data_IF_641991583612
#
_entry.id   IF_641991583612
#
_cell.length_a   1.000
_cell.length_b   1.000
_cell.length_c   1.000
_cell.angle_alpha   90.00
_cell.angle_beta   90.00
_cell.angle_gamma   90.00
#
_symmetry.space_group_name_H-M   'P 1'
#
loop_
_entity.id
_entity.type
_entity.pdbx_description
1 polymer ?
#
# COMPACT_ATOMS: atom_id res chain seq x y z
N UNK A 1 -16.14 4.05 25.51
CA UNK A 1 -15.04 4.85 23.97
C UNK A 1 -16.25 5.44 22.94
N UNK A 2 -16.60 6.12 22.22
CA UNK A 2 -17.54 5.94 21.18
C UNK A 2 -16.42 5.69 19.79
N UNK A 3 -17.23 5.11 19.17
CA UNK A 3 -16.46 4.52 18.39
C UNK A 3 -15.88 5.84 17.23
N UNK A 4 -14.82 5.23 16.96
CA UNK A 4 -14.07 6.32 16.12
C UNK A 4 -14.65 6.60 14.62
N UNK A 5 -15.68 6.23 13.93
CA UNK A 5 -16.21 6.20 12.55
C UNK A 5 -17.35 7.23 13.19
N UNK A 6 -18.01 7.45 14.38
CA UNK A 6 -18.99 8.09 14.97
C UNK A 6 -18.87 9.47 15.61
N UNK A 7 -17.05 9.45 15.44
CA UNK A 7 -16.60 11.17 16.04
C UNK A 7 -17.03 12.01 14.97
N UNK A 8 -18.03 13.01 15.22
CA UNK A 8 -18.77 14.09 14.16
C UNK A 8 -17.01 14.75 13.61
N UNK A 9 -16.42 14.99 14.56
CA UNK A 9 -15.02 15.77 14.45
C UNK A 9 -14.27 15.20 13.33
N UNK A 10 -15.00 14.33 13.08
CA UNK A 10 -13.89 13.21 11.66
C UNK A 10 -14.75 13.43 10.15
N UNK A 11 -16.00 13.67 10.16
CA UNK A 11 -16.48 13.96 9.52
C UNK A 11 -15.70 15.05 8.39
N UNK A 12 -15.94 14.48 7.04
CA UNK A 12 -15.47 14.63 5.81
C UNK A 12 -16.73 15.28 5.01
N UNK A 13 -16.56 16.98 5.18
CA UNK A 13 -17.76 17.60 4.36
C UNK A 13 -17.76 16.69 3.01
N UNK A 14 -18.91 16.44 2.59
CA UNK A 14 -18.27 15.65 0.96
C UNK A 14 -18.38 17.14 0.04
N UNK A 15 -17.78 17.51 -1.38
CA UNK A 15 -17.63 18.06 -2.30
C UNK A 15 -18.84 18.93 -2.46
N UNK A 16 -19.99 18.23 -2.60
CA UNK A 16 -21.49 18.79 -2.74
C UNK A 16 -22.07 19.90 -1.85
N UNK A 17 -21.67 20.00 -0.49
CA UNK A 17 -21.88 20.20 0.33
C UNK A 17 -20.67 21.66 1.05
N UNK A 18 -19.99 21.53 0.54
CA UNK A 18 -18.58 22.97 0.02
C UNK A 18 -19.35 24.07 0.17
N UNK A 19 -19.12 25.45 0.99
CA UNK A 19 -19.44 26.58 0.58
C UNK A 19 -18.97 26.81 -1.50
N UNK A 20 -19.81 27.48 -1.79
CA UNK A 20 -19.84 27.74 -3.07
C UNK A 20 -18.70 28.46 -3.57
N UNK A 21 -17.96 29.45 -3.02
CA UNK A 21 -16.48 29.99 -3.32
C UNK A 21 -15.70 28.70 -3.81
N UNK A 22 -15.95 27.90 -2.72
CA UNK A 22 -14.69 26.55 -2.66
C UNK A 22 -15.00 25.69 -3.49
N UNK A 23 -16.21 25.36 -4.04
CA UNK A 23 -16.70 24.46 -5.05
C UNK A 23 -16.11 24.98 -6.43
N UNK A 24 -16.56 26.61 -6.64
CA UNK A 24 -16.11 27.25 -8.09
C UNK A 24 -14.32 27.08 -8.28
N UNK A 25 -13.69 27.57 -6.79
CA UNK A 25 -12.34 27.51 -6.82
C UNK A 25 -11.54 26.22 -7.14
N UNK A 26 -12.13 24.87 -6.65
CA UNK A 26 -11.40 23.88 -6.94
C UNK A 26 -11.85 23.31 -8.25
N UNK A 27 -13.29 23.49 -8.56
CA UNK A 27 -13.52 23.00 -10.04
C UNK A 27 -12.39 23.95 -10.98
N UNK A 28 -12.45 25.18 -11.35
CA UNK A 28 -11.23 25.91 -11.79
C UNK A 28 -9.74 25.16 -11.29
N UNK A 29 -9.89 24.61 -10.65
CA UNK A 29 -8.36 24.42 -10.35
C UNK A 29 -8.29 22.81 -10.88
N UNK A 30 -9.21 21.99 -11.01
CA UNK A 30 -9.29 20.93 -11.62
C UNK A 30 -9.80 20.79 -13.08
N UNK A 31 -9.62 21.86 -14.09
CA UNK A 31 -10.84 21.91 -14.78
C UNK A 31 -9.39 21.19 -16.37
N UNK A 32 -9.43 20.47 -17.16
CA UNK A 32 -8.88 19.95 -17.88
C UNK A 32 -9.27 21.09 -18.91
N UNK A 33 -8.32 21.76 -19.78
CA UNK A 33 -8.06 23.09 -20.91
C UNK A 33 -8.28 22.24 -22.32
N UNK A 34 -7.89 22.60 -23.20
CA UNK A 34 -7.33 21.89 -24.31
C UNK A 34 -6.17 22.91 -24.59
N UNK A 35 -5.47 22.85 -25.85
CA UNK A 35 -4.16 23.19 -26.21
C UNK A 35 -4.26 25.26 -26.29
N UNK A 36 -5.58 25.55 -26.20
CA UNK A 36 -5.51 27.13 -25.62
C UNK A 36 -6.57 27.66 -24.86
N UNK A 37 -6.49 26.54 -23.97
CA UNK A 37 -7.60 27.61 -23.05
C UNK A 37 -6.91 27.23 -21.60
N UNK A 38 -6.80 27.96 -20.49
CA UNK A 38 -6.49 28.09 -19.16
C UNK A 38 -6.51 26.90 -18.62
N UNK A 39 -5.34 25.71 -18.12
CA UNK A 39 -5.94 24.39 -17.66
C UNK A 39 -5.64 24.98 -16.41
N UNK A 40 -6.54 24.19 -15.05
CA UNK A 40 -6.34 24.38 -14.14
C UNK A 40 -5.04 23.93 -13.09
N UNK A 41 -4.30 24.29 -12.41
CA UNK A 41 -3.21 23.94 -11.94
C UNK A 41 -3.10 22.44 -10.82
N UNK A 42 -4.55 21.75 -11.60
CA UNK A 42 -4.32 20.64 -10.69
C UNK A 42 -4.63 19.85 -12.06
N UNK A 43 -5.07 20.30 -12.50
CA UNK A 43 -5.88 19.35 -14.27
C UNK A 43 -5.17 17.62 -13.92
N UNK A 44 -3.56 17.92 -13.86
CA UNK A 44 -2.80 16.56 -14.39
C UNK A 44 -3.15 15.49 -12.62
N UNK A 45 -3.63 16.16 -11.86
CA UNK A 45 -4.03 15.61 -10.89
C UNK A 45 -4.69 14.10 -10.66
N UNK A 46 -4.26 13.05 -10.93
CA UNK A 46 -5.33 11.81 -10.79
C UNK A 46 -6.26 11.50 -10.09
N UNK A 47 -7.08 10.71 -9.91
CA UNK A 47 -8.73 10.95 -9.37
C UNK A 47 -8.14 10.91 -7.67
N UNK A 48 -7.29 9.78 -7.15
CA UNK A 48 -6.77 9.11 -6.34
C UNK A 48 -6.29 10.59 -5.50
N UNK A 49 -5.59 11.36 -6.39
CA UNK A 49 -4.86 12.47 -5.46
C UNK A 49 -6.47 13.92 -5.09
N UNK A 50 -7.18 13.96 -6.40
CA UNK A 50 -8.04 14.83 -6.48
C UNK A 50 -8.84 14.01 -4.80
N UNK A 51 -9.33 13.27 -5.02
CA UNK A 51 -10.11 12.60 -4.13
C UNK A 51 -9.33 12.54 -2.50
N UNK A 52 -7.93 12.50 -2.25
CA UNK A 52 -7.44 12.63 -0.99
C UNK A 52 -7.39 14.01 -0.83
N UNK A 53 -6.92 14.87 -1.37
CA UNK A 53 -6.69 16.23 -0.77
C UNK A 53 -8.20 16.57 -1.13
N UNK A 54 -9.10 16.80 -1.43
CA UNK A 54 -10.66 17.02 -1.12
C UNK A 54 -11.26 16.33 -0.15
N UNK A 55 -11.48 15.05 0.17
CA UNK A 55 -11.44 14.28 1.54
C UNK A 55 -10.73 15.17 2.74
N UNK A 56 -9.58 15.73 2.90
CA UNK A 56 -8.67 16.42 3.52
C UNK A 56 -9.28 17.88 3.90
N UNK A 57 -9.05 18.38 2.26
CA UNK A 57 -10.16 20.02 3.00
C UNK A 57 -11.61 19.64 3.35
N UNK A 58 -12.60 19.06 2.98
CA UNK A 58 -13.91 18.83 3.82
C UNK A 58 -13.35 18.69 5.29
N UNK A 59 -12.44 17.51 5.26
CA UNK A 59 -12.60 17.78 7.39
C UNK A 59 -12.04 18.81 7.67
N UNK A 60 -11.20 20.04 7.05
CA UNK A 60 -10.84 21.37 7.46
C UNK A 60 -12.18 21.96 7.58
N UNK A 61 -13.09 22.20 6.59
CA UNK A 61 -14.58 22.60 6.82
C UNK A 61 -15.24 22.40 7.28
N UNK A 62 -15.03 20.86 7.78
CA UNK A 62 -15.75 20.44 8.99
C UNK A 62 -15.68 20.87 10.42
N UNK A 63 -14.10 21.56 10.66
CA UNK A 63 -13.59 21.92 11.76
C UNK A 63 -14.08 23.80 11.89
N UNK A 64 -14.23 24.27 10.45
CA UNK A 64 -14.70 25.58 10.50
C UNK A 64 -15.95 25.62 11.07
N UNK A 65 -16.56 24.62 10.74
CA UNK A 65 -18.16 24.53 10.69
C UNK A 65 -18.12 24.28 12.46
N UNK A 66 -17.89 23.55 12.93
CA UNK A 66 -18.20 23.24 14.38
C UNK A 66 -17.12 23.94 15.17
N UNK A 67 -16.43 25.12 14.80
CA UNK A 67 -15.48 25.84 15.26
C UNK A 67 -16.70 27.76 15.34
N UNK A 68 -17.54 27.33 14.69
CA UNK A 68 -18.62 28.37 14.16
C UNK A 68 -18.38 29.61 13.48
N UNK A 69 -16.72 28.99 12.65
CA UNK A 69 -16.04 30.20 12.39
C UNK A 69 -15.77 29.84 10.73
N UNK A 70 -16.97 28.80 9.91
CA UNK A 70 -17.28 28.78 8.45
C UNK A 70 -17.74 30.28 8.15
N UNK A 71 -17.30 30.90 7.25
CA UNK A 71 -17.72 32.19 6.36
C UNK A 71 -17.99 31.31 5.23
N UNK A 72 -19.43 31.06 4.75
CA UNK A 72 -19.55 30.39 3.37
C UNK A 72 -19.79 31.34 2.32
N UNK A 73 -19.54 32.85 2.41
CA UNK A 73 -19.67 34.03 1.29
C UNK A 73 -17.84 33.50 0.84
N UNK A 74 -16.90 34.05 2.17
CA UNK A 74 -15.75 34.11 2.12
C UNK A 74 -14.76 33.44 0.89
N UNK A 75 -13.39 33.78 0.57
CA UNK A 75 -12.95 32.95 -0.53
C UNK A 75 -11.98 31.85 0.76
N UNK A 76 -11.38 30.56 -0.25
CA UNK A 76 -10.95 29.71 0.43
C UNK A 76 -9.64 30.09 1.66
N UNK A 77 -8.76 31.17 1.19
CA UNK A 77 -7.80 31.46 1.92
C UNK A 77 -8.08 32.61 3.09
N UNK A 78 -8.90 32.73 2.64
CA UNK A 78 -9.10 33.99 4.07
C UNK A 78 -9.21 33.34 5.40
N UNK A 79 -9.97 32.29 5.08
CA UNK A 79 -9.94 31.62 6.28
C UNK A 79 -9.02 30.80 7.06
N UNK A 80 -7.98 31.08 6.81
CA UNK A 80 -6.60 30.24 6.92
C UNK A 80 -5.46 31.29 7.59
N UNK A 81 -6.15 31.63 9.00
CA UNK A 81 -5.06 32.21 9.25
C UNK A 81 -4.15 31.76 10.43
N UNK A 82 -2.69 32.00 11.00
CA UNK A 82 -1.96 30.89 12.00
C UNK A 82 -2.72 30.79 13.11
N UNK A 83 -3.61 31.23 13.84
CA UNK A 83 -4.30 30.94 14.69
C UNK A 83 -5.32 29.85 14.74
N UNK A 84 -6.12 29.91 13.88
CA UNK A 84 -7.37 28.90 13.15
C UNK A 84 -6.55 27.58 13.11
N UNK A 85 -5.05 27.85 11.86
CA UNK A 85 -4.71 26.78 11.57
C UNK A 85 -3.87 26.00 12.94
N UNK A 86 -3.59 26.31 13.94
CA UNK A 86 -3.36 26.41 15.27
C UNK A 86 -4.08 25.29 16.05
N UNK A 87 -5.48 25.80 16.27
CA UNK A 87 -6.61 25.27 16.78
C UNK A 87 -6.97 24.17 15.87
N UNK A 88 -6.60 23.89 14.53
CA UNK A 88 -6.97 22.64 13.79
C UNK A 88 -5.82 21.40 13.94
N UNK A 89 -4.27 22.04 13.93
CA UNK A 89 -3.58 21.27 14.40
C UNK A 89 -3.41 20.83 15.32
N UNK A 90 -3.92 21.09 16.94
CA UNK A 90 -4.12 20.79 18.00
C UNK A 90 -5.73 20.24 18.00
N UNK A 91 -6.75 20.13 17.62
CA UNK A 91 -7.65 19.02 17.24
C UNK A 91 -6.93 17.92 16.76
N UNK A 92 -6.11 17.74 15.44
CA UNK A 92 -6.20 16.74 14.64
C UNK A 92 -5.10 15.84 15.55
N UNK A 93 -4.43 16.43 16.63
CA UNK A 93 -3.14 15.91 17.58
C UNK A 93 -3.95 15.23 18.51
N UNK A 94 -5.31 15.49 18.85
CA UNK A 94 -5.92 14.46 19.88
C UNK A 94 -6.56 13.46 18.81
N UNK A 95 -6.73 13.39 17.45
CA UNK A 95 -7.21 12.74 17.08
C UNK A 95 -6.87 11.31 16.52
N UNK A 96 -5.66 11.89 15.44
CA UNK A 96 -4.83 11.30 14.84
C UNK A 96 -3.30 11.03 14.60
N UNK A 97 -2.31 10.00 13.85
CA UNK A 97 -1.39 9.89 14.42
C UNK A 97 -0.59 11.45 14.00
N UNK A 98 0.50 11.52 14.40
CA UNK A 98 1.66 12.25 13.68
C UNK A 98 1.90 12.45 12.07
N UNK A 99 2.01 10.94 11.84
CA UNK A 99 2.02 10.91 10.10
C UNK A 99 0.68 11.52 9.45
N UNK A 100 -0.27 11.43 10.18
CA UNK A 100 -1.60 11.35 9.39
C UNK A 100 -1.90 13.10 9.77
N UNK A 101 -1.83 13.60 10.66
CA UNK A 101 -1.78 14.84 10.58
C UNK A 101 -0.84 15.40 10.19
N UNK A 102 0.49 15.41 9.80
CA UNK A 102 0.95 15.84 8.58
C UNK A 102 1.13 15.80 7.27
N UNK A 103 -0.12 14.41 6.90
CA UNK A 103 -0.34 14.14 5.77
C UNK A 103 -1.65 15.30 5.56
N UNK A 104 -2.71 15.71 6.44
CA UNK A 104 -3.85 16.17 6.24
C UNK A 104 -3.79 17.71 6.52
N UNK A 105 -2.49 18.68 6.71
CA UNK A 105 -1.66 20.03 6.85
C UNK A 105 -0.74 19.39 5.25
N UNK A 106 -0.66 18.94 4.80
CA UNK A 106 -0.14 19.01 3.19
C UNK A 106 -1.12 19.05 2.65
N UNK A 107 -2.18 18.19 2.47
CA UNK A 107 -3.39 17.79 2.11
C UNK A 107 -4.01 19.69 1.58
N UNK A 108 -4.11 20.18 3.18
CA UNK A 108 -4.39 21.21 3.14
C UNK A 108 -4.13 22.46 2.65
N UNK A 109 -2.43 22.49 2.19
CA UNK A 109 -1.66 23.60 1.72
C UNK A 109 -1.86 23.02 0.02
N UNK A 110 -1.67 21.75 -0.94
CA UNK A 110 -2.02 21.56 -1.76
C UNK A 110 -3.45 22.08 -2.11
N UNK A 111 -4.22 21.89 -1.33
CA UNK A 111 -5.72 22.44 -2.15
C UNK A 111 -6.07 23.85 -1.78
N UNK A 112 -5.19 24.65 -0.92
CA UNK A 112 -5.26 25.69 -1.08
C UNK A 112 -4.49 26.61 -2.54
N UNK A 113 -2.59 25.87 -2.62
CA UNK A 113 -2.28 26.42 -3.61
C UNK A 113 -2.38 26.24 -4.69
N UNK A 114 -3.64 25.47 -4.67
CA UNK A 114 -4.69 24.98 -6.29
C UNK A 114 -5.68 25.96 -6.74
N UNK A 115 -6.80 26.09 -5.31
CA UNK A 115 -7.69 27.03 -5.17
C UNK A 115 -7.41 28.32 -5.66
N UNK A 116 -6.39 29.30 -4.41
CA UNK A 116 -6.25 29.91 -4.42
C UNK A 116 -4.90 30.42 -5.02
N UNK A 117 -4.25 30.10 -6.18
CA UNK A 117 -2.75 30.34 -6.57
C UNK A 117 -2.81 32.15 -6.58
N UNK A 118 -1.15 32.72 -6.15
CA UNK A 118 -1.27 33.81 -5.67
C UNK A 118 -1.14 34.28 -4.78
N UNK A 119 -1.78 33.42 -3.59
CA UNK A 119 -1.92 33.91 -2.02
C UNK A 119 -0.29 33.31 -1.67
N UNK A 120 0.44 33.71 -1.06
CA UNK A 120 1.02 33.48 -0.17
C UNK A 120 0.94 33.02 1.06
N UNK A 121 0.49 31.76 1.73
CA UNK A 121 0.42 31.32 3.03
C UNK A 121 1.81 30.48 3.30
N UNK A 122 2.41 31.28 3.33
CA UNK A 122 4.20 31.21 4.06
C UNK A 122 4.58 30.51 5.74
N UNK A 123 2.91 30.73 6.60
CA UNK A 123 3.28 30.28 7.62
C UNK A 123 2.44 28.62 7.68
N UNK A 124 1.61 28.61 6.63
CA UNK A 124 1.34 26.95 6.45
C UNK A 124 1.94 25.83 5.51
N UNK A 125 3.00 26.28 4.65
CA UNK A 125 3.85 25.76 4.47
C UNK A 125 5.36 25.63 5.34
N UNK A 126 5.36 26.55 6.91
CA UNK A 126 6.50 26.39 7.43
C UNK A 126 6.14 25.34 8.65
N UNK A 127 4.56 25.45 8.90
CA UNK A 127 3.81 24.01 9.54
C UNK A 127 3.63 22.84 8.78
N UNK A 128 3.87 22.70 7.45
CA UNK A 128 3.71 21.26 6.82
C UNK A 128 5.36 20.89 7.03
N UNK A 129 6.00 21.41 6.81
CA UNK A 129 7.18 21.22 7.04
C UNK A 129 7.72 20.67 8.44
N UNK A 130 7.61 21.58 9.02
CA UNK A 130 7.94 21.16 10.62
C UNK A 130 7.07 19.56 11.48
N UNK A 131 5.94 19.51 10.86
CA UNK A 131 5.29 18.57 10.94
C UNK A 131 5.64 17.27 10.27
N UNK A 132 6.01 17.54 9.12
CA UNK A 132 6.98 16.49 8.65
C UNK A 132 8.00 15.90 8.82
N UNK A 133 8.73 16.94 9.09
CA UNK A 133 9.82 16.55 10.49
C UNK A 133 9.91 15.39 11.64
N UNK A 134 8.55 15.63 12.11
CA UNK A 134 8.12 15.46 13.51
C UNK A 134 7.48 14.09 13.06
N UNK A 135 6.86 13.65 12.39
CA UNK A 135 5.96 12.82 12.30
C UNK A 135 6.73 11.24 12.05
N UNK A 136 6.31 10.68 13.26
CA UNK A 136 6.37 9.31 13.59
C UNK A 136 5.24 8.55 13.60
N UNK A 137 5.98 6.98 12.71
CA UNK A 137 5.59 6.10 12.46
C UNK A 137 4.68 5.32 13.64
N UNK A 138 3.84 4.88 13.91
CA UNK A 138 3.32 4.46 15.30
C UNK A 138 3.88 3.01 15.22
N UNK A 139 3.75 2.46 13.79
CA UNK A 139 3.52 1.26 13.83
C UNK A 139 4.79 0.44 12.91
N UNK A 140 5.71 -0.42 13.99
CA UNK A 140 6.76 -0.53 13.48
C UNK A 140 6.75 -1.89 12.16
N UNK A 141 6.93 -1.17 11.37
CA UNK A 141 6.71 -2.52 9.73
C UNK A 141 7.84 -3.56 10.21
N UNK A 142 9.18 -3.47 10.86
CA UNK A 142 10.03 -4.24 10.90
C UNK A 142 9.61 -5.59 11.64
N UNK A 143 8.94 -5.82 12.53
CA UNK A 143 8.58 -7.45 13.47
C UNK A 143 7.45 -7.70 12.46
N UNK A 144 7.36 -6.97 11.65
CA UNK A 144 6.01 -7.02 10.50
C UNK A 144 6.43 -8.12 9.14
N UNK A 145 7.59 -7.99 9.06
CA UNK A 145 8.47 -8.55 8.25
C UNK A 145 8.31 -10.18 7.73
N UNK A 146 8.44 -10.82 6.90
CA UNK A 146 8.10 -12.35 6.94
C UNK A 146 8.90 -12.66 5.80
N UNK A 147 10.13 -13.45 5.73
CA UNK A 147 10.38 -13.89 4.24
C UNK A 147 9.48 -14.32 3.64
N UNK A 148 10.05 -14.31 2.26
CA UNK A 148 8.83 -14.23 0.83
C UNK A 148 9.19 -15.51 0.69
N UNK A 149 9.96 -16.20 1.10
CA UNK A 149 9.92 -17.84 0.90
C UNK A 149 9.04 -18.59 2.15
N UNK A 150 8.68 -18.19 3.39
CA UNK A 150 7.72 -18.56 3.66
C UNK A 150 6.75 -18.39 3.62
N UNK A 151 6.15 -16.84 2.82
CA UNK A 151 5.17 -16.55 2.06
C UNK A 151 4.28 -17.40 0.94
N UNK A 152 5.84 -17.87 0.11
CA UNK A 152 5.70 -19.03 -0.87
C UNK A 152 5.10 -20.42 -0.89
N UNK A 153 5.71 -20.60 0.84
CA UNK A 153 6.18 -22.09 1.14
C UNK A 153 4.43 -22.42 1.89
N UNK A 154 3.70 -20.95 2.47
CA UNK A 154 2.52 -21.16 3.15
C UNK A 154 1.17 -21.01 2.07
N UNK A 155 1.85 -20.30 0.77
CA UNK A 155 1.09 -20.27 -0.08
C UNK A 155 0.62 -22.08 -1.05
N UNK A 156 1.50 -22.24 -1.38
CA UNK A 156 1.54 -23.70 -1.56
C UNK A 156 1.00 -24.30 -0.90
N UNK A 157 1.41 -24.78 0.16
CA UNK A 157 0.74 -25.47 1.01
C UNK A 157 -0.80 -25.45 1.62
N UNK A 158 -1.25 -24.25 1.83
CA UNK A 158 -2.87 -23.42 1.44
C UNK A 158 -3.33 -24.07 -0.28
N UNK A 159 -2.81 -24.24 -1.74
CA UNK A 159 -3.41 -24.56 -2.70
C UNK A 159 -3.42 -25.93 -2.66
N UNK A 160 -2.53 -27.11 -2.02
CA UNK A 160 -2.45 -28.41 -1.75
C UNK A 160 -3.59 -28.73 -0.64
N UNK A 161 -3.85 -28.01 -0.14
CA UNK A 161 -4.66 -28.35 1.10
C UNK A 161 -6.15 -28.17 0.13
N UNK A 162 -5.98 -27.30 -0.18
CA UNK A 162 -7.40 -27.11 -1.00
C UNK A 162 -7.86 -28.10 -1.72
N UNK A 163 -6.75 -28.60 -2.57
CA UNK A 163 -6.82 -30.02 -3.73
C UNK A 163 -7.43 -31.37 -3.05
N UNK A 164 -6.28 -31.39 -2.00
CA UNK A 164 -6.39 -32.46 -0.68
C UNK A 164 -7.70 -32.79 0.00
N UNK A 165 -8.50 -31.98 0.16
CA UNK A 165 -9.36 -31.76 0.70
C UNK A 165 -10.68 -32.23 0.58
N UNK A 166 -11.90 -33.09 1.02
CA UNK A 166 -13.33 -33.37 -0.01
C UNK A 166 -13.94 -32.65 0.30
N UNK A 167 -13.98 -31.27 0.03
CA UNK A 167 -15.05 -30.00 0.90
C UNK A 167 -16.24 -30.31 -0.55
N UNK A 168 -17.56 -30.97 -0.01
CA UNK A 168 -18.47 -30.68 -0.56
C UNK A 168 -18.54 -29.62 -1.72
N UNK A 169 -18.39 -27.97 -0.93
CA UNK A 169 -18.59 -27.40 -1.85
C UNK A 169 -17.98 -26.22 -2.48
N UNK A 170 -17.82 -27.10 -3.96
CA UNK A 170 -16.36 -26.62 -4.81
C UNK A 170 -15.94 -25.27 -4.97
N UNK A 171 -17.16 -24.52 -4.61
CA UNK A 171 -17.29 -22.95 -4.86
C UNK A 171 -16.39 -22.36 -3.38
N UNK A 172 -16.34 -23.31 -2.25
CA UNK A 172 -15.48 -22.77 -1.26
C UNK A 172 -13.90 -23.31 -1.24
N UNK A 173 -13.52 -24.39 -2.28
CA UNK A 173 -12.48 -24.93 -2.53
C UNK A 173 -11.88 -23.96 -3.60
N UNK A 174 -12.32 -23.39 -4.61
CA UNK A 174 -12.14 -22.91 -5.47
C UNK A 174 -11.92 -21.10 -5.09
N UNK A 175 -12.54 -20.50 -3.84
CA UNK A 175 -11.84 -19.57 -3.51
C UNK A 175 -10.54 -19.47 -2.12
N UNK A 176 -10.25 -21.11 -1.71
CA UNK A 176 -9.34 -21.31 -1.15
C UNK A 176 -8.21 -21.20 -1.68
N UNK A 177 -8.38 -21.91 -2.74
CA UNK A 177 -6.88 -22.23 -3.94
C UNK A 177 -6.80 -20.73 -4.31
N UNK A 178 -7.87 -19.93 -4.87
CA UNK A 178 -7.60 -18.96 -5.21
C UNK A 178 -6.76 -17.59 -4.23
N UNK A 179 -7.41 -18.09 -2.77
CA UNK A 179 -6.95 -16.86 -1.89
C UNK A 179 -5.08 -17.10 -1.93
N UNK A 180 -4.96 -18.73 -1.40
CA UNK A 180 -3.60 -19.22 -2.06
C UNK A 180 -2.81 -18.50 -2.98
N UNK A 181 -3.28 -19.00 -4.51
CA UNK A 181 -2.50 -18.09 -5.20
C UNK A 181 -2.29 -16.69 -5.40
N UNK A 182 -2.98 -16.25 -4.58
CA UNK A 182 -2.97 -14.48 -4.30
C UNK A 182 -1.89 -14.10 -3.76
N UNK A 183 -1.25 -15.16 -2.89
CA UNK A 183 -0.63 -15.03 -1.54
C UNK A 183 0.84 -15.14 -2.54
N UNK A 184 0.73 -16.44 -3.22
CA UNK A 184 2.47 -16.51 -3.83
C UNK A 184 2.66 -16.34 -5.06
N UNK A 185 1.76 -15.56 -5.78
CA UNK A 185 1.95 -14.08 -6.92
C UNK A 185 2.53 -12.94 -6.27
N UNK A 186 1.99 -12.85 -5.22
CA UNK A 186 2.46 -11.79 -4.69
C UNK A 186 3.82 -11.89 -3.63
N UNK A 187 3.78 -13.22 -3.13
CA UNK A 187 5.28 -13.14 -2.51
C UNK A 187 6.29 -13.48 -3.40
N UNK A 188 6.12 -14.00 -4.54
CA UNK A 188 7.29 -13.86 -5.85
C UNK A 188 7.16 -12.28 -6.55
N UNK A 189 5.88 -11.64 -6.82
CA UNK A 189 5.90 -10.45 -7.31
C UNK A 189 4.70 -9.17 -7.10
N UNK A 190 5.37 -8.58 -5.79
CA UNK A 190 4.96 -7.62 -5.22
C UNK A 190 4.24 -6.59 -6.18
N UNK A 191 2.78 -6.85 -6.51
CA UNK A 191 2.44 -5.79 -7.95
C UNK A 191 2.05 -4.59 -6.61
N UNK A 192 1.62 -3.60 -7.22
CA UNK A 192 0.76 -2.53 -6.75
C UNK A 192 -0.71 -2.94 -6.14
N UNK A 193 -1.60 -3.24 -5.00
CA UNK A 193 -2.70 -3.33 -5.09
C UNK A 193 -3.69 -3.03 -6.13
N UNK A 194 -3.67 -2.21 -6.99
CA UNK A 194 -4.61 -1.70 -8.33
C UNK A 194 -4.47 -2.41 -9.32
N UNK A 195 -2.86 -2.60 -9.50
CA UNK A 195 -2.55 -3.51 -10.76
C UNK A 195 -2.72 -4.85 -10.85
N UNK A 196 -2.32 -5.50 -9.56
CA UNK A 196 -2.68 -6.71 -8.62
C UNK A 196 -4.52 -6.94 -8.84
N UNK A 197 -5.22 -6.53 -8.03
CA UNK A 197 -6.92 -6.71 -8.38
C UNK A 197 -7.02 -6.38 -9.83
N UNK A 198 -6.51 -5.76 -10.74
CA UNK A 198 -7.14 -5.36 -12.13
C UNK A 198 -6.21 -6.41 -13.36
N UNK A 199 -5.68 -7.36 -12.74
CA UNK A 199 -5.11 -8.07 -13.92
C UNK A 199 -6.25 -8.90 -14.79
N UNK A 200 -6.27 -8.59 -15.99
CA UNK A 200 -6.97 -9.43 -17.01
C UNK A 200 -6.18 -10.69 -17.33
N UNK A 201 -6.49 -12.21 -17.96
CA UNK A 201 -6.46 -12.92 -18.29
C UNK A 201 -6.29 -12.49 -19.98
N UNK A 202 -5.31 -13.25 -20.70
CA UNK A 202 -4.74 -12.60 -22.12
C UNK A 202 -4.33 -11.34 -22.56
N UNK A 203 -4.62 -10.14 -21.49
CA UNK A 203 -3.99 -8.57 -21.67
C UNK A 203 -2.90 -8.62 -20.46
N UNK A 204 -3.57 -8.86 -19.40
CA UNK A 204 -1.90 -8.56 -18.37
C UNK A 204 -1.64 -10.07 -17.92
N UNK A 205 -1.73 -11.06 -17.57
CA UNK A 205 -1.62 -12.05 -17.84
C UNK A 205 -1.49 -13.05 -19.53
N UNK A 206 -0.23 -12.99 -19.43
CA UNK A 206 -0.14 -14.12 -20.75
C UNK A 206 0.61 -14.89 -20.35
N UNK A 207 1.24 -15.91 -21.31
CA UNK A 207 1.68 -17.23 -21.40
C UNK A 207 3.13 -16.79 -22.94
N UNK A 208 3.97 -16.68 -22.01
CA UNK A 208 5.11 -16.69 -23.52
C UNK A 208 6.11 -18.12 -23.18
N UNK A 209 6.01 -19.30 -24.14
CA UNK A 209 6.34 -20.14 -23.98
C UNK A 209 5.67 -20.96 -22.81
N UNK A 210 6.59 -21.59 -22.04
CA UNK A 210 6.43 -22.43 -20.80
C UNK A 210 5.82 -21.41 -19.69
N UNK A 211 6.27 -20.08 -19.41
CA UNK A 211 6.33 -19.14 -18.00
C UNK A 211 4.89 -18.29 -18.45
N UNK A 212 4.48 -18.05 -17.33
CA UNK A 212 3.42 -16.46 -17.26
C UNK A 212 4.26 -15.64 -17.01
N UNK A 213 3.74 -14.46 -18.09
CA UNK A 213 4.26 -13.03 -17.71
C UNK A 213 2.91 -12.01 -17.27
N UNK A 214 3.63 -11.17 -16.59
CA UNK A 214 2.92 -10.28 -16.47
C UNK A 214 3.14 -8.67 -17.05
N UNK A 215 2.53 -8.36 -17.79
CA UNK A 215 2.14 -7.04 -18.88
C UNK A 215 1.51 -5.99 -17.96
N UNK A 216 1.81 -4.63 -18.20
CA UNK A 216 1.08 -3.19 -17.90
C UNK A 216 1.30 -2.53 -18.61
N UNK A 217 0.84 -1.23 -19.18
CA UNK A 217 1.53 -0.51 -20.00
C UNK A 217 1.41 0.87 -18.81
N UNK A 218 2.80 1.65 -19.75
CA UNK A 218 3.13 3.14 -18.54
C UNK A 218 1.59 3.31 -18.10
N UNK A 219 0.62 3.86 -19.05
CA UNK A 219 -0.69 4.47 -18.46
C UNK A 219 -1.31 3.80 -17.30
N UNK A 220 -1.08 2.01 -17.45
CA UNK A 220 -1.76 1.40 -16.19
C UNK A 220 -1.10 1.66 -14.63
N UNK A 221 0.25 2.51 -14.46
CA UNK A 221 1.01 2.27 -13.62
C UNK A 221 0.86 3.97 -12.99
N UNK A 222 1.27 3.45 -12.04
CA UNK A 222 1.16 4.75 -10.96
C UNK A 222 2.40 5.77 -11.56
N UNK A 223 3.89 5.57 -11.91
CA UNK A 223 4.98 5.98 -12.30
C UNK A 223 4.79 6.25 -13.43
N UNK A 224 4.37 5.61 -14.39
CA UNK A 224 3.99 5.98 -15.82
C UNK A 224 5.16 5.12 -16.68
N UNK A 225 5.55 3.87 -15.80
CA UNK A 225 6.42 3.16 -16.26
C UNK A 225 5.59 1.46 -16.49
N UNK A 226 6.22 1.08 -17.76
CA UNK A 226 5.71 -0.41 -17.90
C UNK A 226 6.00 -1.23 -17.14
N UNK A 227 5.26 -2.51 -16.77
CA UNK A 227 5.53 -3.78 -15.85
C UNK A 227 5.66 -4.95 -16.91
N UNK A 228 6.57 -5.41 -16.76
CA UNK A 228 6.96 -6.57 -17.67
C UNK A 228 7.91 -7.27 -16.47
N UNK A 229 7.29 -8.75 -16.35
CA UNK A 229 7.81 -9.34 -15.35
C UNK A 229 7.25 -10.80 -15.77
N UNK A 230 8.16 -11.77 -15.56
CA UNK A 230 8.25 -13.22 -15.74
C UNK A 230 7.75 -13.90 -14.13
N UNK A 231 6.64 -14.63 -14.29
CA UNK A 231 6.43 -15.71 -12.70
C UNK A 231 7.65 -16.82 -12.62
N UNK A 232 7.68 -17.06 -11.68
CA UNK A 232 8.53 -18.32 -11.61
C UNK A 232 7.66 -19.90 -11.76
N UNK A 233 8.31 -19.79 -12.68
CA UNK A 233 7.80 -21.82 -12.89
C UNK A 233 7.03 -22.76 -12.29
N UNK A 234 7.58 -22.41 -10.38
CA UNK A 234 7.06 -23.26 -9.78
C UNK A 234 5.21 -22.98 -9.67
N UNK A 235 4.52 -21.21 -10.60
CA UNK A 235 3.51 -20.83 -10.05
C UNK A 235 3.13 -21.42 -11.66
N UNK A 236 3.59 -21.92 -12.67
CA UNK A 236 3.25 -21.92 -13.94
C UNK A 236 2.05 -23.28 -13.82
N UNK A 237 2.06 -24.03 -13.06
CA UNK A 237 0.99 -25.73 -13.24
C UNK A 237 -0.14 -25.49 -12.08
N UNK A 238 0.05 -23.99 -10.93
CA UNK A 238 -0.82 -23.51 -10.11
C UNK A 238 -1.74 -22.64 -10.95
N UNK A 239 -1.52 -21.38 -12.02
CA UNK A 239 -2.09 -20.87 -12.44
C UNK A 239 -2.71 -21.63 -13.21
N UNK A 240 -2.24 -22.59 -14.22
CA UNK A 240 -3.45 -23.25 -14.91
C UNK A 240 -4.56 -23.78 -14.31
N UNK A 241 -4.03 -24.66 -13.21
CA UNK A 241 -5.04 -25.11 -12.79
C UNK A 241 -5.61 -24.40 -11.88
N UNK A 242 -5.70 -23.08 -11.44
CA UNK A 242 -6.90 -22.21 -10.90
C UNK A 242 -7.26 -21.63 -12.52
N UNK A 243 -6.66 -21.25 -13.60
CA UNK A 243 -7.54 -20.73 -14.47
C UNK A 243 -8.45 -21.95 -15.58
N UNK A 244 -8.17 -23.45 -15.39
CA UNK A 244 -8.68 -24.57 -16.17
C UNK A 244 -9.86 -24.67 -14.97
N UNK A 245 -9.41 -25.28 -13.87
CA UNK A 245 -10.55 -25.56 -12.75
C UNK A 245 -11.50 -24.84 -12.30
N UNK A 246 -10.75 -23.82 -10.90
CA UNK A 246 -11.26 -23.48 -10.03
C UNK A 246 -11.81 -22.23 -10.41
N UNK A 247 -11.46 -21.24 -11.53
CA UNK A 247 -12.16 -19.81 -11.73
C UNK A 247 -13.31 -20.11 -12.19
N UNK A 248 -13.72 -21.22 -13.42
CA UNK A 248 -14.74 -21.37 -14.20
C UNK A 248 -15.50 -21.67 -13.08
N UNK A 249 -15.39 -22.53 -12.02
CA UNK A 249 -15.92 -23.10 -10.99
C UNK A 249 -16.92 -21.27 -10.17
N UNK A 250 -15.65 -20.45 -10.20
CA UNK A 250 -16.13 -19.55 -9.42
C UNK A 250 -16.85 -18.91 -10.19
N UNK A 251 -17.02 -18.49 -11.54
CA UNK A 251 -17.39 -17.50 -12.75
C UNK A 251 -18.84 -18.38 -13.02
N UNK A 252 -19.18 -19.36 -12.87
CA UNK A 252 -20.36 -20.38 -13.05
C UNK A 252 -20.82 -19.94 -14.67
N UNK A 253 -22.01 -19.55 -14.68
CA UNK A 253 -22.22 -18.63 -15.96
C UNK A 253 -22.05 -17.33 -16.53
N UNK A 254 -21.19 -16.79 -15.60
CA UNK A 254 -21.05 -15.34 -15.90
C UNK A 254 -20.24 -15.54 -16.87
N UNK A 255 -19.61 -14.13 -17.40
CA UNK A 255 -18.57 -13.95 -18.29
C UNK A 255 -17.64 -12.98 -17.29
N UNK A 256 -16.80 -13.10 -17.45
CA UNK A 256 -15.15 -12.03 -16.96
C UNK A 256 -14.07 -12.09 -17.15
N UNK A 257 -13.20 -11.24 -17.91
CA UNK A 257 -11.81 -11.77 -18.51
C UNK A 257 -10.05 -10.98 -16.92
N UNK A 258 -11.44 -10.82 -15.92
CA UNK A 258 -10.54 -10.51 -15.16
C UNK A 258 -10.10 -12.15 -14.24
N UNK A 259 -8.82 -12.03 -13.64
CA UNK A 259 -7.91 -13.10 -13.01
C UNK A 259 -9.14 -13.38 -12.11
N UNK A 260 -8.70 -12.40 -10.95
CA UNK A 260 -9.69 -12.56 -9.58
C UNK A 260 -11.12 -12.49 -9.83
N UNK A 261 -12.06 -13.58 -9.68
CA UNK A 261 -13.28 -13.57 -9.57
C UNK A 261 -13.69 -13.96 -7.91
N UNK A 262 -14.55 -13.73 -7.65
CA UNK A 262 -15.72 -13.55 -6.26
C UNK A 262 -16.16 -14.85 -6.11
N UNK A 263 -16.88 -15.63 -4.95
CA UNK A 263 -17.55 -16.24 -4.55
C UNK A 263 -19.20 -15.90 -5.76
N UNK A 264 -19.39 -14.83 -5.99
CA UNK A 264 -20.82 -14.83 -6.82
C UNK A 264 -20.73 -14.31 -8.15
N UNK A 265 -19.63 -14.77 -8.76
CA UNK A 265 -19.10 -14.47 -9.73
C UNK A 265 -18.68 -13.63 -10.33
N UNK A 266 -18.44 -12.73 -9.82
CA UNK A 266 -17.60 -11.33 -10.38
C UNK A 266 -16.70 -10.87 -9.92
N UNK A 267 -15.59 -9.93 -10.91
CA UNK A 267 -14.03 -9.13 -10.37
C UNK A 267 -14.27 -8.77 -9.10
N UNK A 268 -13.23 -9.27 -8.52
CA UNK A 268 -13.15 -9.17 -6.50
C UNK A 268 -12.43 -7.53 -6.90
N UNK A 269 -12.91 -6.85 -6.15
CA UNK A 269 -12.75 -5.39 -5.44
C UNK A 269 -11.87 -5.44 -5.24
N UNK A 270 -10.59 -4.42 -5.27
CA UNK A 270 -8.91 -3.97 -4.33
C UNK A 270 -9.29 -4.04 -2.85
N UNK A 271 -10.46 -4.13 -2.50
CA UNK A 271 -10.82 -4.12 -1.20
C UNK A 271 -10.72 -5.28 -0.61
N UNK A 272 -11.99 -5.95 -1.43
CA UNK A 272 -12.23 -7.69 -0.95
C UNK A 272 -10.51 -8.49 -0.93
N UNK A 273 -9.98 -8.14 -2.10
CA UNK A 273 -8.38 -8.49 -2.08
C UNK A 273 -7.91 -8.09 -1.23
N UNK A 274 -7.77 -7.16 -0.92
CA UNK A 274 -7.10 -6.47 0.29
C UNK A 274 -7.19 -7.66 1.66
N UNK A 275 -8.50 -7.03 2.09
CA UNK A 275 -8.95 -7.98 3.37
C UNK A 275 -8.76 -9.42 3.33
N UNK A 276 -8.87 -10.39 2.18
CA UNK A 276 -8.52 -11.56 2.08
C UNK A 276 -7.12 -12.00 2.24
N UNK A 277 -6.66 -11.42 1.80
CA UNK A 277 -4.99 -11.67 1.92
C UNK A 277 -4.63 -11.50 3.30
N UNK A 278 -4.99 -10.10 3.76
CA UNK A 278 -4.42 -10.03 5.58
C UNK A 278 -5.38 -10.60 6.23
N UNK A 279 -6.70 -11.56 6.06
CA UNK A 279 -7.41 -12.50 6.83
C UNK A 279 -6.22 -13.56 6.89
N UNK A 280 -5.87 -14.35 5.47
CA UNK A 280 -4.92 -15.36 5.53
C UNK A 280 -4.15 -15.78 6.34
N UNK A 281 -3.44 -14.65 6.22
CA UNK A 281 -1.44 -14.64 6.39
C UNK A 281 -1.87 -13.77 7.73
N UNK A 282 -2.77 -13.44 8.40
CA UNK A 282 -2.89 -12.81 9.55
C UNK A 282 -3.29 -14.01 10.51
N UNK A 283 -3.86 -15.16 10.17
CA UNK A 283 -4.27 -16.47 10.78
C UNK A 283 -2.95 -17.39 11.13
N UNK A 284 -2.06 -17.61 9.98
CA UNK A 284 -0.88 -17.88 9.79
C UNK A 284 0.47 -17.18 10.52
N UNK A 285 0.60 -16.01 10.39
CA UNK A 285 1.56 -15.55 11.21
C UNK A 285 1.43 -14.65 12.24
N UNK A 286 -0.05 -15.33 12.65
CA UNK A 286 -0.14 -14.30 13.66
C UNK A 286 -0.12 -12.38 13.79
N UNK A 287 -0.42 -11.91 12.55
CA UNK A 287 -0.23 -10.60 12.23
C UNK A 287 -0.82 -10.65 10.72
N UNK A 288 -1.74 -9.74 10.07
CA UNK A 288 -1.93 -9.56 9.04
C UNK A 288 -0.80 -8.98 7.70
N UNK A 289 -0.53 -9.49 6.99
CA UNK A 289 0.52 -9.16 6.02
C UNK A 289 -0.39 -8.36 5.03
N UNK A 290 -0.28 -6.79 4.21
CA UNK A 290 -1.00 -6.44 3.38
C UNK A 290 0.04 -6.54 2.14
N UNK A 291 -0.73 -6.03 1.33
CA UNK A 291 -0.50 -6.44 -0.34
C UNK A 291 1.19 -5.49 -0.11
N UNK A 292 1.39 -3.95 0.44
CA UNK A 292 2.33 -3.33 0.38
C UNK A 292 3.31 -3.56 1.45
N UNK A 293 3.40 -4.17 2.23
CA UNK A 293 4.28 -4.89 3.04
C UNK A 293 4.80 -6.59 2.40
N UNK A 294 3.74 -6.86 1.48
CA UNK A 294 4.94 -7.76 0.22
C UNK A 294 6.14 -7.45 -0.25
N UNK A 295 5.68 -6.32 -0.77
CA UNK A 295 6.69 -5.02 -1.14
C UNK A 295 8.47 -4.91 -0.43
N UNK A 296 7.63 -4.48 0.85
CA UNK A 296 8.25 -4.66 2.02
C UNK A 296 9.44 -5.47 2.24
N UNK A 297 8.80 -6.96 2.07
CA UNK A 297 9.24 -8.45 2.71
C UNK A 297 10.00 -8.19 1.21
N UNK A 298 9.84 -8.23 0.30
CA UNK A 298 11.08 -8.86 -1.19
C UNK A 298 12.52 -7.63 -1.33
N UNK A 299 11.79 -6.49 -0.96
CA UNK A 299 12.84 -5.49 -1.07
C UNK A 299 13.84 -5.81 -0.25
N UNK A 300 13.25 -6.16 1.61
CA UNK A 300 14.23 -6.09 2.78
C UNK A 300 14.77 -8.07 2.12
N UNK A 301 14.54 -8.79 1.85
CA UNK A 301 15.10 -9.58 1.37
C UNK A 301 16.39 -10.02 -0.05
N UNK A 302 15.87 -9.13 -0.36
CA UNK A 302 16.97 -8.63 -1.64
C UNK A 302 17.71 -8.17 -1.61
N UNK A 303 17.78 -7.22 -0.52
CA UNK A 303 18.43 -6.65 0.55
C UNK A 303 19.80 -7.56 1.21
N UNK A 304 19.25 -8.26 1.49
CA UNK A 304 19.79 -9.23 2.60
C UNK A 304 20.53 -10.50 1.82
N UNK A 305 20.07 -11.07 0.66
CA UNK A 305 20.39 -12.13 0.05
C UNK A 305 21.45 -11.70 -0.67
N UNK A 306 21.21 -10.52 -1.46
CA UNK A 306 22.01 -9.69 -2.58
C UNK A 306 22.13 -8.47 -2.13
N UNK A 307 23.04 -8.35 -1.24
CA UNK A 307 23.74 -6.71 -0.82
C UNK A 307 24.24 -5.80 -1.77
N UNK A 308 24.95 -6.89 -2.80
CA UNK A 308 25.48 -5.88 -4.19
C UNK A 308 25.04 -5.82 -5.29
N UNK A 309 23.87 -6.26 -5.46
CA UNK A 309 23.05 -5.76 -6.55
C UNK A 309 21.61 -5.44 -5.79
N UNK A 310 21.32 -4.48 -4.51
CA UNK A 310 20.42 -4.21 -4.08
C UNK A 310 19.07 -2.91 -5.25
N UNK A 311 20.33 -2.36 -6.01
CA UNK A 311 19.89 -1.12 -7.16
C UNK A 311 18.93 -2.41 -7.96
N UNK A 312 18.75 -3.40 -8.12
CA UNK A 312 17.96 -4.06 -9.07
C UNK A 312 16.45 -4.32 -8.60
N UNK A 313 16.58 -4.33 -7.24
CA UNK A 313 15.28 -4.16 -6.43
C UNK A 313 14.21 -3.33 -6.96
N UNK A 314 15.01 -2.04 -6.95
CA UNK A 314 14.00 -0.48 -7.37
C UNK A 314 13.50 -0.66 -8.79
N UNK A 315 14.03 -1.19 -9.86
CA UNK A 315 12.96 -1.88 -11.13
C UNK A 315 12.44 -2.88 -10.88
N UNK A 316 12.55 -3.58 -10.12
CA UNK A 316 12.27 -5.40 -10.02
C UNK A 316 10.53 -4.97 -9.17
N UNK A 317 10.64 -3.86 -8.11
CA UNK A 317 9.37 -3.48 -6.86
C UNK A 317 9.07 -2.27 -7.85
N UNK A 318 9.35 -1.77 -9.09
CA UNK A 318 8.82 -0.60 -9.63
C UNK A 318 8.62 0.69 -8.56
N UNK A 319 9.87 1.02 -7.58
CA UNK A 319 10.55 2.19 -7.38
C UNK A 319 11.02 2.88 -7.89
N UNK A 320 10.80 3.95 -8.13
CA UNK A 320 10.89 5.45 -8.00
C UNK A 320 12.28 6.35 -7.81
N UNK A 321 12.33 5.87 -6.41
CA UNK A 321 12.86 7.02 -5.44
C UNK A 321 13.85 5.85 -4.62
N UNK A 322 15.33 5.83 -5.12
CA UNK A 322 16.66 5.27 -4.29
C UNK A 322 16.29 4.85 -2.95
N UNK A 323 15.87 6.35 -2.44
CA UNK A 323 15.86 6.49 -0.77
C UNK A 323 14.86 5.53 -0.09
N UNK A 324 13.88 4.55 -1.08
CA UNK A 324 13.29 3.65 -0.41
C UNK A 324 14.04 2.26 -0.34
N UNK A 325 14.63 2.06 -0.87
CA UNK A 325 15.68 0.61 -1.62
C UNK A 325 17.30 1.09 -0.57
N UNK A 326 17.24 2.43 -0.67
CA UNK A 326 18.19 2.04 0.52
C UNK A 326 18.04 2.43 1.95
N UNK A 327 16.98 2.63 1.84
CA UNK A 327 16.19 2.30 3.30
C UNK A 327 16.45 0.68 3.51
N UNK A 328 16.02 -0.01 2.91
CA UNK A 328 15.84 -1.26 3.54
C UNK A 328 17.59 -2.09 3.31
N UNK A 329 17.90 -1.46 2.07
CA UNK A 329 19.78 -1.86 2.05
C UNK A 329 20.16 -1.46 3.39
N UNK A 330 20.06 -0.50 4.06
CA UNK A 330 20.82 0.40 5.21
C UNK A 330 20.18 -0.84 6.41
N UNK A 331 18.67 -1.02 6.24
CA UNK A 331 18.62 -2.07 7.75
C UNK A 331 19.30 -3.59 7.52
N UNK A 332 19.01 -4.16 6.44
CA UNK A 332 19.66 -5.38 5.81
C UNK A 332 21.26 -5.88 6.59
N UNK A 333 22.17 -4.52 6.02
CA UNK A 333 23.55 -4.46 6.85
C UNK A 333 23.34 -4.12 7.83
N UNK A 334 22.51 -3.56 8.73
CA UNK A 334 22.60 -3.52 10.20
C UNK A 334 22.66 -4.82 11.19
N UNK A 335 20.92 -5.73 9.99
CA UNK A 335 21.22 -6.96 10.95
C UNK A 335 22.43 -7.91 10.29
N UNK A 336 22.63 -7.34 9.07
CA UNK A 336 23.63 -8.56 8.72
C UNK A 336 25.26 -8.61 9.81
N UNK A 337 25.49 -6.90 9.74
CA UNK A 337 26.56 -6.74 10.77
C UNK A 337 26.19 -7.80 12.00
N UNK A 338 24.95 -7.29 13.09
CA UNK A 338 24.47 -7.95 14.03
C UNK A 338 24.95 -9.51 14.18
N UNK A 339 24.39 -9.94 13.09
CA UNK A 339 24.58 -11.56 12.87
C UNK A 339 26.05 -11.87 13.02
N UNK A 340 26.71 -11.31 12.11
CA UNK A 340 28.15 -11.58 12.37
C UNK A 340 28.75 -11.62 13.54
N UNK A 341 28.39 -10.07 14.08
CA UNK A 341 29.10 -10.11 15.35
C UNK A 341 28.23 -10.84 16.45
N UNK A 342 27.39 -11.20 16.52
CA UNK A 342 26.93 -12.29 17.43
C UNK A 342 27.22 -13.60 16.63
N UNK A 343 27.66 -14.14 15.49
CA UNK A 343 28.60 -15.46 15.16
C UNK A 343 29.73 -15.28 16.11
N UNK A 344 30.32 -13.89 15.95
CA UNK A 344 31.53 -13.58 16.10
C UNK A 344 31.62 -14.16 17.59
N UNK A 345 31.07 -13.56 18.34
CA UNK A 345 30.67 -13.46 19.96
C UNK A 345 31.23 -15.31 20.23
N UNK A 346 29.88 -15.72 19.52
CA UNK A 346 30.11 -17.28 19.67
C UNK A 346 31.21 -17.93 19.59
N UNK A 347 31.60 -17.38 18.62
CA UNK A 347 33.05 -18.41 18.08
C UNK A 347 34.22 -18.31 20.15
N UNK A 348 34.10 -17.27 19.98
CA UNK A 348 34.60 -16.49 21.06
C UNK A 348 34.25 -17.40 22.36
N UNK A 349 33.37 -17.17 22.75
CA UNK A 349 32.67 -17.88 24.06
C UNK A 349 32.62 -19.63 23.53
N UNK A 350 33.00 -19.55 22.84
CA UNK A 350 33.46 -21.47 22.04
C UNK A 350 34.97 -21.78 22.71
N UNK A 351 35.98 -20.90 21.96
CA UNK A 351 37.27 -21.29 22.53
C UNK A 351 37.40 -20.96 23.95
N UNK A 352 36.81 -19.90 24.52
CA UNK A 352 36.82 -19.92 25.84
C UNK A 352 36.85 -20.85 26.56
N UNK A 353 35.68 -21.89 26.40
CA UNK A 353 34.75 -23.08 27.34
C UNK A 353 35.71 -24.19 27.29
N UNK A 354 37.35 -24.06 26.34
CA UNK A 354 37.85 -25.16 25.89
C UNK A 354 37.21 -26.63 26.39
N UNK A 355 38.09 -27.67 25.49
CA UNK A 355 37.76 -29.19 26.09
C UNK A 355 37.27 -29.60 27.18
N UNK A 356 36.44 -29.87 27.60
CA UNK A 356 35.79 -30.52 28.87
C UNK A 356 36.64 -32.23 28.95
N UNK A 357 37.49 -32.04 29.53
CA UNK A 357 38.20 -33.05 29.85
C UNK A 357 37.52 -33.94 30.79
N UNK A 358 37.22 -35.19 30.09
CA UNK A 358 36.95 -36.06 30.06
C UNK A 358 37.41 -36.94 31.76
N UNK A 359 37.20 -36.43 33.04
CA UNK A 359 37.37 -36.99 34.27
C UNK A 359 37.40 -39.04 33.71
N UNK A 360 39.04 -39.37 33.35
CA UNK A 360 38.06 -41.16 33.80
C UNK A 360 37.89 -41.43 34.96
N UNK A 361 36.62 -41.73 35.49
CA UNK A 361 36.52 -42.52 36.73
C UNK A 361 37.26 -43.57 36.52
N UNK A 362 37.84 -44.13 37.31
CA UNK A 362 38.85 -45.30 37.61
C UNK A 362 37.49 -45.88 38.91
#
# INVERSE_FOLDING_TARGET
>A
MTDPKKDPRRRCVPFEEWPRPDQEAWNKAIRSGDLLDDTGPAAHWRDGTRQKVQSSYGRWLTFLERQGTLDPIASPETRVTPEVLRAYIDELHEQVSSVTLAGRVTDLSEALRVMAPGHELSFLRRAQQALAVRARPIRNKRQRIVPPASLLHLAIRLMDEAEGNPCPRLAWRACRYRDALMIAMLATRALRRRNFAGIIVGQHLGRIDDHYVLLFDGSETKNHRPIEMTLPDILTGHIDRYLEVYRPILLGEAESEHLWISFLGRPMAHGAIYDKVREVTGREFGHPINLHLFRDCQATALALDDPEHVRVAGPLLGHTNLRTTEKHYNQARSLEAARQYQNCLLSVRRELRGPRTRARRR
#
